data_IF_124478359695
#
_entry.id   IF_124478359695
#
_cell.length_a   1.000
_cell.length_b   1.000
_cell.length_c   1.000
_cell.angle_alpha   90.00
_cell.angle_beta   90.00
_cell.angle_gamma   90.00
#
_symmetry.space_group_name_H-M   'P 1'
#
loop_
_entity.id
_entity.type
_entity.pdbx_description
1 polymer ?
#
# COMPACT_ATOMS: atom_id res chain seq x y z
N UNK A 1 13.40 16.18 16.44
CA UNK A 1 12.94 14.81 16.12
C UNK A 1 11.72 14.78 15.24
N UNK A 2 11.45 14.13 14.11
CA UNK A 2 9.93 14.10 14.04
C UNK A 2 9.10 13.31 14.34
N UNK A 3 8.24 13.60 14.50
CA UNK A 3 7.10 12.35 15.48
C UNK A 3 6.55 11.10 14.52
N UNK A 4 5.78 10.29 15.18
CA UNK A 4 5.77 9.15 14.20
C UNK A 4 4.62 9.17 13.18
N UNK A 5 3.38 9.85 14.09
CA UNK A 5 2.44 10.63 13.40
C UNK A 5 2.39 11.34 12.39
N UNK A 6 3.76 12.14 12.37
CA UNK A 6 4.12 13.73 10.82
C UNK A 6 4.15 12.64 9.92
N UNK A 7 4.96 10.96 10.27
CA UNK A 7 5.54 10.55 8.96
C UNK A 7 4.45 9.50 8.85
N UNK A 8 3.39 9.20 9.54
CA UNK A 8 2.11 8.56 8.80
C UNK A 8 1.45 9.62 7.55
N UNK A 9 1.40 10.56 8.29
CA UNK A 9 0.68 11.89 7.59
C UNK A 9 1.41 11.90 6.20
N UNK A 10 2.50 12.55 5.83
CA UNK A 10 3.38 12.24 4.95
C UNK A 10 2.79 10.34 3.98
N UNK A 11 3.57 9.66 4.62
CA UNK A 11 3.17 8.35 3.32
C UNK A 11 1.53 8.64 3.05
N UNK A 12 0.36 8.60 3.77
CA UNK A 12 -0.60 8.90 3.41
C UNK A 12 -0.91 9.70 2.40
N UNK A 13 -0.63 10.88 2.29
CA UNK A 13 -0.15 11.97 1.21
C UNK A 13 1.00 11.85 0.16
N UNK A 14 1.61 10.83 0.30
CA UNK A 14 2.06 10.65 -0.67
C UNK A 14 1.55 9.33 -1.67
N UNK A 15 1.34 8.68 -0.94
CA UNK A 15 0.47 7.40 -1.30
C UNK A 15 -1.44 8.34 -2.26
N UNK A 16 -1.53 8.96 -1.67
CA UNK A 16 -3.21 9.89 -1.75
C UNK A 16 -2.44 10.49 -3.27
N UNK A 17 -1.29 11.09 -3.95
CA UNK A 17 -1.03 11.34 -4.97
C UNK A 17 -0.40 10.64 -5.80
N UNK A 18 0.16 9.45 -5.40
CA UNK A 18 0.63 8.66 -6.28
C UNK A 18 -0.86 7.54 -7.32
N UNK A 19 -1.49 7.59 -5.93
CA UNK A 19 -3.15 7.17 -6.32
C UNK A 19 -3.70 7.85 -7.41
N UNK A 20 -3.75 9.19 -7.13
CA UNK A 20 -4.54 9.67 -7.92
C UNK A 20 -3.82 9.71 -9.51
N UNK A 21 -2.40 10.07 -9.67
CA UNK A 21 -1.58 9.91 -10.58
C UNK A 21 -1.64 8.64 -11.97
N UNK A 22 -1.64 7.41 -10.82
CA UNK A 22 -2.08 6.14 -11.39
C UNK A 22 -3.83 6.31 -12.11
N UNK A 23 -4.30 6.64 -10.81
CA UNK A 23 -5.54 6.97 -11.68
C UNK A 23 -6.27 7.59 -13.27
N UNK A 24 -5.19 8.61 -13.26
CA UNK A 24 -4.85 9.64 -14.55
C UNK A 24 -4.07 8.99 -15.42
N UNK A 25 -3.25 8.10 -15.26
CA UNK A 25 -2.38 7.31 -16.21
C UNK A 25 -3.79 5.92 -16.83
N UNK A 26 -4.14 5.56 -16.18
CA UNK A 26 -5.13 4.55 -16.30
C UNK A 26 -6.70 5.29 -17.19
N UNK A 27 -6.53 6.30 -17.32
CA UNK A 27 -7.89 7.01 -18.61
C UNK A 27 -6.96 7.34 -19.82
N UNK A 28 -5.75 7.16 -19.42
CA UNK A 28 -4.54 7.48 -20.66
C UNK A 28 -4.65 5.96 -21.60
N UNK A 29 -4.32 5.19 -20.80
CA UNK A 29 -3.90 3.86 -21.07
C UNK A 29 -5.52 2.80 -21.74
N UNK A 30 -6.30 3.42 -22.44
CA UNK A 30 -7.34 2.50 -22.80
C UNK A 30 -7.26 1.71 -24.17
N UNK A 31 -6.01 2.03 -24.82
CA UNK A 31 -5.83 1.16 -25.69
C UNK A 31 -5.67 -0.16 -25.70
N UNK A 32 -5.46 -1.65 -26.73
CA UNK A 32 -5.41 -2.66 -26.38
C UNK A 32 -3.74 -2.95 -26.15
N UNK A 33 -2.83 -2.07 -27.25
CA UNK A 33 -1.50 -2.27 -27.38
C UNK A 33 -1.21 -2.09 -25.94
N UNK A 34 -1.47 -1.15 -25.01
CA UNK A 34 -1.16 -0.54 -23.22
C UNK A 34 -1.84 -1.93 -22.45
N UNK A 35 -1.96 -2.89 -22.60
CA UNK A 35 -2.51 -3.81 -21.71
C UNK A 35 -2.07 -4.45 -20.58
N UNK A 36 -1.01 -4.47 -20.94
CA UNK A 36 0.62 -5.25 -20.18
C UNK A 36 0.68 -4.00 -18.93
N UNK A 37 0.98 -2.61 -19.59
CA UNK A 37 1.44 -1.33 -18.81
C UNK A 37 0.13 -1.17 -17.96
N UNK A 38 -1.37 -1.10 -18.73
CA UNK A 38 -2.88 -0.58 -17.95
C UNK A 38 -2.62 -2.24 -17.10
N UNK A 39 -2.51 -3.03 -16.51
CA UNK A 39 -2.67 -4.23 -15.70
C UNK A 39 -1.31 -3.78 -14.62
N UNK A 40 -0.30 -3.67 -15.03
CA UNK A 40 0.78 -2.97 -13.78
C UNK A 40 0.54 -1.07 -13.58
N UNK A 41 0.02 -0.57 -14.22
CA UNK A 41 -0.27 0.76 -13.40
C UNK A 41 -1.97 0.74 -12.54
N UNK A 42 -2.45 -0.44 -12.84
CA UNK A 42 -3.81 -0.89 -12.10
C UNK A 42 -3.55 -1.69 -10.89
N UNK A 43 -2.69 -2.55 -10.82
CA UNK A 43 -1.92 -3.30 -9.71
C UNK A 43 -0.92 -2.36 -8.87
N UNK A 44 -0.42 -0.63 -9.00
CA UNK A 44 -0.07 -0.43 -8.08
C UNK A 44 -0.94 1.13 -8.05
N UNK A 45 -1.88 1.24 -8.70
CA UNK A 45 -3.37 2.11 -8.10
C UNK A 45 -3.62 1.39 -6.65
N UNK A 46 -4.42 0.16 -7.14
CA UNK A 46 -4.57 -0.75 -6.34
C UNK A 46 -4.02 -0.91 -4.99
N UNK A 47 -2.62 -1.24 -5.18
CA UNK A 47 -1.61 -1.35 -3.66
C UNK A 47 -1.65 -0.18 -2.79
N UNK A 48 -1.29 0.93 -3.88
CA UNK A 48 -1.67 2.59 -2.98
C UNK A 48 -2.76 2.66 -2.63
N UNK A 49 -3.61 2.19 -3.15
CA UNK A 49 -5.32 2.75 -2.43
C UNK A 49 -5.76 2.38 -1.33
N UNK A 50 -5.43 0.43 -0.99
CA UNK A 50 -4.97 -0.13 0.41
C UNK A 50 -3.59 0.78 1.16
N UNK A 51 -2.85 0.87 0.84
CA UNK A 51 -1.80 1.95 1.79
C UNK A 51 -1.75 2.66 2.41
N UNK A 52 -2.23 3.82 1.41
CA UNK A 52 -3.51 5.26 1.99
C UNK A 52 -4.57 4.75 3.03
N UNK A 53 -4.99 3.96 2.85
CA UNK A 53 -6.60 3.64 3.61
C UNK A 53 -5.98 2.89 5.26
N UNK A 54 -4.81 2.03 5.13
CA UNK A 54 -4.11 1.62 6.27
C UNK A 54 -3.62 2.98 6.92
N UNK A 55 -2.34 3.62 6.31
CA UNK A 55 -1.65 4.97 6.53
C UNK A 55 -2.78 5.79 7.49
N UNK A 56 -4.00 6.17 7.37
CA UNK A 56 -5.28 6.62 7.90
C UNK A 56 -5.84 5.74 8.97
N UNK A 57 -6.43 4.45 8.66
CA UNK A 57 -6.32 4.01 9.83
C UNK A 57 -5.49 4.09 11.03
N UNK A 58 -4.13 4.18 10.76
CA UNK A 58 -3.12 4.34 11.93
C UNK A 58 -3.16 5.10 12.61
N UNK A 59 -3.35 6.56 11.43
CA UNK A 59 -3.31 7.87 11.91
C UNK A 59 -4.50 7.76 13.03
N UNK A 60 -5.98 7.49 12.84
CA UNK A 60 -6.83 7.42 13.64
C UNK A 60 -6.26 6.26 14.68
N UNK A 61 -6.18 5.41 15.08
CA UNK A 61 -5.51 4.51 16.21
C UNK A 61 -4.67 5.28 17.06
N UNK A 62 -3.71 5.68 16.50
CA UNK A 62 -3.07 6.91 16.80
C UNK A 62 -3.15 7.71 18.30
N UNK A 63 -4.41 8.56 17.13
CA UNK A 63 -5.06 9.49 18.23
C UNK A 63 -5.70 8.67 19.09
N UNK A 64 -6.22 7.90 18.73
CA UNK A 64 -7.43 7.18 19.72
C UNK A 64 -6.68 6.32 20.81
N UNK A 65 -5.62 5.97 20.72
CA UNK A 65 -4.44 5.55 21.84
C UNK A 65 -3.96 6.92 22.11
N UNK A 66 -3.86 8.06 22.23
CA UNK A 66 -3.27 9.12 23.33
C UNK A 66 -4.64 9.41 23.77
N UNK A 67 -5.90 9.55 22.90
CA UNK A 67 -7.08 10.23 24.10
C UNK A 67 -7.43 8.89 25.05
N UNK A 68 -6.77 7.75 24.64
CA UNK A 68 -6.81 6.66 26.11
C UNK A 68 -6.23 6.85 27.48
N UNK A 69 -4.65 6.94 26.94
CA UNK A 69 -3.76 7.47 27.64
C UNK A 69 -4.09 8.72 28.38
N UNK A 70 -4.74 9.26 27.65
CA UNK A 70 -5.03 11.48 28.38
C UNK A 70 -6.35 10.74 29.35
N UNK A 71 -6.92 10.25 29.04
CA UNK A 71 -8.59 9.92 29.28
C UNK A 71 -8.55 9.24 30.83
N UNK A 72 -7.25 8.00 30.91
CA UNK A 72 -6.92 7.05 31.85
C UNK A 72 -5.49 6.92 32.15
N UNK A 73 -4.82 7.62 32.18
CA UNK A 73 -3.14 7.33 32.35
C UNK A 73 -2.99 8.50 33.18
N UNK A 74 -4.32 9.55 33.67
CA UNK A 74 -3.35 10.69 33.69
C UNK A 74 -4.12 10.56 35.28
N UNK A 75 -3.59 10.10 36.31
CA UNK A 75 -3.79 9.48 37.77
C UNK A 75 -4.71 11.40 38.40
N UNK A 76 -6.48 10.70 38.46
CA UNK A 76 -7.01 11.22 39.21
C UNK A 76 -6.91 9.82 40.73
N UNK A 77 -6.53 10.39 42.26
CA UNK A 77 -6.10 9.25 43.68
C UNK A 77 -7.29 8.20 43.58
N UNK A 78 -6.96 7.15 43.73
CA UNK A 78 -7.31 5.86 44.59
C UNK A 78 -8.63 5.21 43.83
N UNK A 79 -8.33 4.00 43.85
CA UNK A 79 -8.76 2.50 44.66
C UNK A 79 -10.00 2.04 43.69
N UNK A 80 -9.85 0.53 43.10
CA UNK A 80 -10.22 -0.47 43.68
C UNK A 80 -10.37 -1.52 41.91
N UNK A 81 -9.76 -2.88 42.35
CA UNK A 81 -10.00 -4.01 41.49
C UNK A 81 -10.81 -4.14 40.09
N UNK A 82 -10.11 -5.11 39.38
CA UNK A 82 -11.09 -5.93 38.29
C UNK A 82 -10.30 -7.08 37.89
N UNK A 83 -11.03 -8.29 37.32
CA UNK A 83 -10.92 -9.49 37.30
C UNK A 83 -10.35 -10.15 35.83
N UNK A 84 -9.61 -10.61 35.50
CA UNK A 84 -9.93 -11.47 33.66
C UNK A 84 -10.54 -12.15 33.89
N UNK A 85 -11.70 -12.68 32.60
CA UNK A 85 -11.94 -14.08 32.05
C UNK A 85 -11.41 -14.38 30.45
N UNK A 86 -11.52 -15.31 30.17
CA UNK A 86 -11.12 -15.65 28.62
C UNK A 86 -12.39 -15.77 27.41
N UNK A 87 -11.56 -16.25 26.41
CA UNK A 87 -12.30 -16.51 25.29
C UNK A 87 -11.61 -17.47 24.34
N UNK A 88 -12.65 -18.74 24.26
CA UNK A 88 -12.29 -19.53 22.65
C UNK A 88 -11.98 -19.50 21.67
N UNK A 89 -11.22 -20.26 20.80
CA UNK A 89 -10.91 -20.48 19.81
C UNK A 89 -11.88 -20.57 18.43
N UNK A 90 -11.92 -19.88 17.43
CA UNK A 90 -12.85 -20.33 16.00
C UNK A 90 -11.96 -20.42 15.04
N UNK A 91 -12.42 -22.18 14.21
CA UNK A 91 -11.50 -21.96 13.01
C UNK A 91 -13.11 -21.94 11.56
N UNK A 92 -12.94 -21.50 10.19
CA UNK A 92 -13.46 -22.02 9.55
C UNK A 92 -12.95 -22.07 7.83
N UNK A 93 -13.32 -22.99 7.27
CA UNK A 93 -12.78 -23.64 6.03
C UNK A 93 -13.09 -22.58 4.78
N UNK A 94 -12.18 -22.71 3.50
CA UNK A 94 -12.08 -22.36 2.14
C UNK A 94 -13.27 -23.23 1.12
N UNK A 95 -14.29 -22.75 0.47
CA UNK A 95 -14.46 -23.28 -0.56
C UNK A 95 -14.65 -22.49 -2.10
N UNK A 96 -14.25 -22.94 -3.22
CA UNK A 96 -14.29 -22.17 -4.73
C UNK A 96 -15.17 -22.58 -5.20
N UNK A 97 -16.14 -21.88 -6.03
CA UNK A 97 -17.22 -22.14 -6.84
C UNK A 97 -16.50 -22.50 -8.38
N UNK A 98 -17.69 -23.17 -9.18
CA UNK A 98 -17.38 -23.53 -10.71
C UNK A 98 -17.37 -22.53 -12.02
N UNK A 99 -16.18 -22.78 -12.86
CA UNK A 99 -16.22 -21.82 -13.85
C UNK A 99 -16.97 -21.07 -14.45
N UNK A 100 -16.88 -20.14 -14.92
CA UNK A 100 -18.03 -19.16 -16.09
C UNK A 100 -18.52 -18.13 -15.39
N UNK A 101 -18.72 -17.84 -14.19
CA UNK A 101 -19.49 -16.82 -13.75
C UNK A 101 -18.66 -15.17 -14.04
N UNK A 102 -19.13 -14.11 -13.84
CA UNK A 102 -18.49 -13.08 -13.61
C UNK A 102 -17.79 -13.03 -12.18
N UNK A 103 -16.61 -13.23 -12.47
CA UNK A 103 -15.88 -12.54 -11.41
C UNK A 103 -15.82 -11.74 -10.81
N UNK A 104 -16.27 -11.70 -9.48
CA UNK A 104 -16.38 -11.19 -8.27
C UNK A 104 -15.14 -10.31 -8.23
N UNK A 105 -15.56 -8.65 -8.05
CA UNK A 105 -14.35 -8.14 -8.40
C UNK A 105 -13.57 -7.89 -7.12
N UNK A 106 -13.93 -8.78 -5.75
CA UNK A 106 -13.14 -9.25 -4.80
C UNK A 106 -12.12 -10.20 -5.47
N UNK A 107 -12.51 -11.31 -5.75
CA UNK A 107 -11.61 -12.86 -6.75
C UNK A 107 -10.53 -11.93 -7.63
N UNK A 108 -11.13 -10.62 -8.45
CA UNK A 108 -10.16 -10.32 -9.16
C UNK A 108 -9.08 -9.43 -8.45
N UNK A 109 -9.46 -8.76 -7.76
CA UNK A 109 -8.77 -7.75 -6.74
C UNK A 109 -7.22 -9.12 -6.02
N UNK A 110 -8.12 -10.68 -5.75
CA UNK A 110 -6.82 -11.33 -5.04
C UNK A 110 -6.71 -11.56 -6.32
N UNK A 111 -6.45 -12.19 -7.29
CA UNK A 111 -5.78 -12.28 -8.65
C UNK A 111 -4.92 -11.50 -9.03
N UNK A 112 -4.91 -10.29 -8.92
CA UNK A 112 -4.11 -9.00 -8.61
C UNK A 112 -2.60 -9.31 -7.44
N UNK A 113 -3.16 -9.17 -6.55
CA UNK A 113 -2.82 -9.68 -5.69
C UNK A 113 -1.98 -10.89 -5.22
N UNK A 114 -1.95 -11.85 -6.02
CA UNK A 114 -1.35 -12.97 -5.92
C UNK A 114 -0.22 -13.22 -6.96
N UNK A 115 -0.10 -12.61 -7.68
CA UNK A 115 1.26 -12.95 -8.69
C UNK A 115 1.72 -11.36 -9.49
N UNK A 116 2.93 -11.32 -8.89
CA UNK A 116 3.19 -9.49 -9.65
C UNK A 116 3.60 -9.68 -10.88
N UNK A 117 3.31 -9.09 -12.20
CA UNK A 117 3.79 -8.85 -12.97
C UNK A 117 5.04 -8.88 -13.61
N UNK A 118 5.86 -10.32 -13.62
CA UNK A 118 7.51 -9.92 -14.19
C UNK A 118 7.85 -9.34 -15.35
N UNK A 119 7.23 -9.26 -16.30
CA UNK A 119 7.43 -8.92 -17.83
C UNK A 119 6.20 -8.14 -18.50
N UNK A 120 6.69 -6.81 -18.97
CA UNK A 120 5.58 -5.87 -18.79
C UNK A 120 5.99 -5.16 -20.32
N UNK A 121 5.48 -5.66 -21.37
CA UNK A 121 6.21 -4.80 -22.94
C UNK A 121 5.49 -3.38 -23.19
N UNK A 122 6.16 -2.33 -23.37
CA UNK A 122 5.69 -1.06 -24.28
C UNK A 122 5.73 -1.44 -25.52
N UNK A 123 4.60 -0.68 -26.02
CA UNK A 123 4.48 -0.39 -27.59
C UNK A 123 5.42 0.65 -27.94
N UNK A 124 5.76 1.08 -29.48
CA UNK A 124 6.86 1.29 -29.78
C UNK A 124 6.11 2.82 -29.99
N UNK A 125 6.93 4.09 -29.52
CA UNK A 125 6.89 5.61 -29.61
C UNK A 125 6.31 5.95 -27.81
N UNK A 126 7.02 5.63 -26.92
CA UNK A 126 6.76 5.79 -25.27
C UNK A 126 7.87 6.67 -24.77
N UNK A 127 7.84 7.93 -25.38
CA UNK A 127 9.01 8.99 -24.93
C UNK A 127 8.66 9.34 -23.90
N UNK A 128 7.19 9.98 -23.92
CA UNK A 128 6.25 10.76 -22.94
C UNK A 128 6.23 8.95 -21.70
N UNK A 129 6.05 8.25 -22.07
CA UNK A 129 5.48 6.85 -21.41
C UNK A 129 6.35 6.79 -20.13
N UNK A 130 7.81 6.76 -20.86
CA UNK A 130 9.54 6.71 -19.83
C UNK A 130 9.15 7.96 -19.09
N UNK A 131 8.82 8.68 -19.26
CA UNK A 131 9.08 10.15 -18.29
C UNK A 131 8.38 9.93 -17.34
N UNK A 132 6.92 9.30 -17.79
CA UNK A 132 5.72 9.12 -16.42
C UNK A 132 6.61 7.97 -15.45
N UNK A 133 6.95 6.91 -15.99
CA UNK A 133 7.75 5.87 -15.41
C UNK A 133 8.82 6.25 -14.61
N UNK A 134 9.83 7.16 -14.78
CA UNK A 134 10.68 8.04 -14.30
C UNK A 134 9.71 8.50 -12.93
N UNK A 135 9.25 9.31 -13.33
CA UNK A 135 8.53 9.81 -12.09
C UNK A 135 8.02 8.77 -11.00
N UNK A 136 7.46 8.02 -11.41
CA UNK A 136 6.94 6.89 -10.67
C UNK A 136 7.65 6.09 -9.48
N UNK A 137 9.05 5.46 -10.53
CA UNK A 137 10.06 5.18 -9.74
C UNK A 137 10.71 6.19 -8.74
N UNK A 138 10.70 7.45 -9.15
CA UNK A 138 11.16 8.63 -8.19
C UNK A 138 10.25 8.38 -6.84
N UNK A 139 9.13 8.45 -6.61
CA UNK A 139 7.50 8.30 -6.03
C UNK A 139 7.42 7.03 -5.02
N UNK A 140 7.93 6.10 -5.67
CA UNK A 140 8.00 4.78 -5.21
C UNK A 140 9.29 4.60 -4.72
N UNK A 141 10.48 5.39 -4.74
CA UNK A 141 11.64 5.81 -4.02
C UNK A 141 11.51 6.29 -2.58
N UNK A 142 10.57 7.05 -3.04
CA UNK A 142 10.05 8.09 -1.58
C UNK A 142 9.24 7.42 -0.55
N UNK A 143 8.38 6.69 -1.23
CA UNK A 143 7.57 5.87 -0.45
C UNK A 143 8.09 4.78 0.27
N UNK A 144 9.05 4.23 -0.07
CA UNK A 144 10.22 2.82 0.86
C UNK A 144 10.63 3.90 1.69
N UNK A 145 11.40 5.00 1.13
CA UNK A 145 12.08 5.70 2.35
C UNK A 145 11.13 5.95 3.70
N UNK A 146 10.25 6.74 3.17
CA UNK A 146 9.26 7.03 4.55
C UNK A 146 8.54 5.58 5.24
N UNK A 147 8.51 4.49 4.62
CA UNK A 147 7.92 2.69 5.01
C UNK A 147 9.34 2.58 5.93
N UNK A 148 10.83 2.73 5.12
CA UNK A 148 11.86 1.98 6.58
C UNK A 148 12.07 3.35 7.73
N UNK A 149 11.59 4.65 7.24
CA UNK A 149 11.65 5.25 8.60
C UNK A 149 10.59 5.11 9.57
N UNK A 150 9.34 4.31 8.72
CA UNK A 150 8.12 3.91 9.80
C UNK A 150 8.63 3.14 11.05
N UNK A 151 9.30 1.78 9.94
CA UNK A 151 9.50 0.71 10.50
C UNK A 151 10.33 0.74 11.68
N UNK A 152 11.17 1.42 11.44
CA UNK A 152 12.03 1.62 12.66
C UNK A 152 11.51 2.00 13.73
N UNK A 153 10.49 3.28 13.75
CA UNK A 153 9.73 4.02 14.75
C UNK A 153 8.59 3.44 15.33
N UNK A 154 7.92 1.83 14.49
CA UNK A 154 6.86 2.19 15.11
C UNK A 154 6.88 1.21 16.22
N UNK A 155 6.08 1.80 17.40
CA UNK A 155 6.07 0.93 18.91
C UNK A 155 5.37 0.01 19.04
N UNK A 156 4.20 -0.39 18.37
CA UNK A 156 3.28 -0.91 18.03
C UNK A 156 4.13 -2.55 17.14
N UNK A 157 3.97 -3.44 17.77
CA UNK A 157 4.60 -4.70 16.62
C UNK A 157 3.55 -5.10 15.23
N UNK A 158 2.88 -4.96 15.36
CA UNK A 158 1.84 -5.04 14.63
C UNK A 158 1.43 -4.44 13.24
N UNK A 159 2.07 -2.98 14.06
CA UNK A 159 2.28 -1.71 13.05
C UNK A 159 3.81 -1.76 12.75
N UNK A 160 4.37 -2.00 13.13
CA UNK A 160 6.10 -2.77 12.66
C UNK A 160 5.59 -3.44 11.68
N UNK A 161 5.35 -4.36 11.95
CA UNK A 161 4.89 -5.72 10.64
C UNK A 161 4.60 -5.53 9.34
N UNK A 162 3.30 -4.35 10.39
CA UNK A 162 2.64 -4.02 8.61
C UNK A 162 3.15 -3.10 7.78
N UNK A 163 3.61 -2.20 8.16
CA UNK A 163 5.21 -1.12 7.62
C UNK A 163 5.75 -2.15 7.19
N UNK A 164 6.31 -2.69 7.52
CA UNK A 164 7.65 -3.65 6.73
C UNK A 164 7.18 -3.95 5.52
N UNK A 165 6.20 -5.29 5.67
CA UNK A 165 5.28 -5.45 4.36
C UNK A 165 4.92 -4.64 3.21
N UNK A 166 4.66 -3.13 3.85
CA UNK A 166 4.22 -2.46 2.87
C UNK A 166 5.29 -1.78 2.17
N UNK A 167 6.42 -1.55 2.96
CA UNK A 167 8.09 -1.09 2.67
C UNK A 167 8.28 -2.34 1.20
N UNK A 168 8.49 -3.50 1.78
CA UNK A 168 8.41 -4.69 0.86
C UNK A 168 8.01 -4.66 -0.51
N UNK A 169 6.51 -4.66 -0.58
CA UNK A 169 5.64 -4.14 -1.49
C UNK A 169 6.07 -3.04 -2.41
N UNK A 170 6.26 -1.96 -2.03
CA UNK A 170 7.39 -1.08 -2.49
C UNK A 170 8.43 -0.87 -3.37
N UNK A 171 9.49 -1.56 -2.19
CA UNK A 171 10.84 -2.08 -2.78
C UNK A 171 10.37 -2.66 -4.28
N UNK A 172 9.03 -3.97 -4.19
CA UNK A 172 9.04 -4.34 -5.58
C UNK A 172 8.58 -3.79 -6.64
N UNK A 173 7.90 -2.44 -6.50
CA UNK A 173 7.38 -1.43 -7.20
C UNK A 173 8.49 -0.20 -8.03
N UNK A 174 9.43 -0.19 -6.76
CA UNK A 174 10.38 0.75 -7.12
C UNK A 174 10.93 -0.52 -8.56
N UNK A 175 11.16 -1.80 -8.36
CA UNK A 175 12.86 -2.52 -8.49
C UNK A 175 12.21 -2.38 -10.05
N UNK A 176 10.25 -2.85 -10.11
CA UNK A 176 9.62 -2.90 -11.64
C UNK A 176 9.70 -1.51 -12.62
N UNK A 177 9.39 -0.89 -11.94
CA UNK A 177 9.20 0.41 -12.70
C UNK A 177 10.68 0.76 -13.03
N UNK A 178 11.34 0.67 -12.14
CA UNK A 178 13.09 1.09 -12.66
C UNK A 178 13.68 -0.06 -14.25
N UNK A 179 13.08 -1.11 -13.43
CA UNK A 179 13.62 -2.33 -14.59
C UNK A 179 12.82 -1.82 -16.39
N UNK A 180 11.38 -0.89 -16.35
CA UNK A 180 11.23 -0.74 -17.32
C UNK A 180 11.79 0.35 -18.08
N UNK A 181 11.96 1.16 -16.96
CA UNK A 181 12.63 2.70 -17.20
C UNK A 181 13.93 2.10 -18.35
N UNK A 182 14.87 1.35 -17.38
CA UNK A 182 16.07 0.61 -18.04
C UNK A 182 15.88 0.01 -19.59
N UNK A 183 14.92 -0.53 -19.91
CA UNK A 183 14.33 -1.37 -20.86
C UNK A 183 14.49 -0.45 -21.94
N UNK A 184 13.41 0.24 -22.06
CA UNK A 184 13.08 1.02 -22.71
C UNK A 184 13.37 2.46 -23.11
N UNK A 185 14.77 2.73 -21.82
CA UNK A 185 15.36 3.85 -22.25
C UNK A 185 16.70 3.37 -22.97
N UNK A 186 16.81 2.23 -23.72
CA UNK A 186 18.06 2.10 -23.90
C UNK A 186 18.09 1.57 -25.75
N UNK A 187 16.58 1.84 -25.97
CA UNK A 187 15.88 1.63 -27.53
C UNK A 187 15.66 3.34 -27.91
#
# INVERSE_FOLDING_TARGET
MRRMIDLVREAKKVEERAERDYRKLLKELDKPEYADLRGLVLRLAIDTAFHKRLMGALEKAYNDAIKLVEEYAVEKPNEDFALIPGVPTMVMPLGFGPIGARIPPEEIIEEYLKDFPTEVVLPDGGERLIEVLKRYAEEEGRMKELYEELSKRAFHPVVRELVREIKRNEEQHESLVKGLVEKYSKD
#
